data_IF_709009500625
#
_entry.id   IF_709009500625
#
_cell.length_a   1.000
_cell.length_b   1.000
_cell.length_c   1.000
_cell.angle_alpha   90.00
_cell.angle_beta   90.00
_cell.angle_gamma   90.00
#
_symmetry.space_group_name_H-M   'P 1'
#
loop_
_entity.id
_entity.type
_entity.pdbx_description
1 polymer ?
#
# COMPACT_ATOMS: atom_id res chain seq x y z
N UNK A 1 -0.42 11.01 6.86
CA UNK A 1 -0.87 11.66 8.34
C UNK A 1 -1.65 11.30 9.40
N UNK A 2 -2.78 10.35 9.36
CA UNK A 2 -3.58 9.86 9.91
C UNK A 2 -2.56 8.56 11.14
N UNK A 3 -2.02 7.88 10.43
CA UNK A 3 -0.92 7.04 11.36
C UNK A 3 -0.08 7.30 12.05
N UNK A 4 0.22 8.57 11.70
CA UNK A 4 1.43 9.33 12.65
C UNK A 4 0.64 10.15 13.78
N UNK A 5 -0.42 10.77 13.98
CA UNK A 5 -1.15 11.01 15.00
C UNK A 5 -1.32 10.11 15.89
N UNK A 6 -1.70 8.80 15.23
CA UNK A 6 -2.17 8.02 16.25
C UNK A 6 -0.88 7.20 17.55
N UNK A 7 0.19 8.00 17.50
CA UNK A 7 1.35 7.75 18.09
C UNK A 7 0.98 8.57 19.63
N UNK A 8 1.44 8.12 20.74
CA UNK A 8 1.10 8.54 22.10
C UNK A 8 2.50 9.69 22.21
N UNK A 9 3.37 9.65 21.47
CA UNK A 9 4.40 10.93 21.48
C UNK A 9 4.82 11.30 20.22
N UNK A 10 5.56 12.44 20.05
CA UNK A 10 6.65 12.61 19.28
C UNK A 10 7.49 12.16 19.13
N UNK A 11 8.52 11.47 20.06
CA UNK A 11 9.16 10.91 20.28
C UNK A 11 9.31 9.35 19.18
N UNK A 12 7.94 8.90 19.51
CA UNK A 12 7.89 7.46 18.94
C UNK A 12 7.32 7.86 18.01
N UNK A 13 6.81 8.75 17.24
CA UNK A 13 6.48 8.88 15.60
C UNK A 13 7.94 9.33 14.55
N UNK A 14 8.90 9.74 15.47
CA UNK A 14 10.16 10.43 14.52
C UNK A 14 10.34 8.30 14.77
N UNK A 15 11.06 7.90 16.17
CA UNK A 15 11.44 6.99 15.85
C UNK A 15 10.59 5.81 14.69
N UNK A 16 9.69 5.93 14.72
CA UNK A 16 8.37 4.96 13.58
C UNK A 16 8.80 5.58 12.27
N UNK A 17 8.66 7.01 11.72
CA UNK A 17 9.16 7.11 10.72
C UNK A 17 10.68 7.02 10.45
N UNK A 18 11.47 6.70 11.46
CA UNK A 18 13.21 6.48 10.77
C UNK A 18 13.53 5.24 10.39
N UNK A 19 12.32 4.23 11.45
CA UNK A 19 12.47 2.68 11.25
C UNK A 19 11.92 2.35 9.78
N UNK A 20 10.95 2.98 9.45
CA UNK A 20 9.97 2.60 8.26
C UNK A 20 10.83 3.06 7.00
N UNK A 21 11.68 4.28 7.13
CA UNK A 21 12.82 4.70 5.90
C UNK A 21 13.72 3.90 5.99
N UNK A 22 14.46 3.26 6.62
CA UNK A 22 15.81 2.27 6.75
C UNK A 22 15.14 0.60 6.30
N UNK A 23 13.61 0.34 6.56
CA UNK A 23 12.86 -0.60 5.95
C UNK A 23 12.92 -0.70 4.84
N UNK A 24 12.50 0.65 4.19
CA UNK A 24 11.89 0.61 2.75
C UNK A 24 13.15 0.55 2.27
N UNK A 25 14.10 1.30 2.39
CA UNK A 25 15.60 1.45 1.42
C UNK A 25 16.15 0.06 1.65
N UNK A 26 15.77 -0.64 2.52
CA UNK A 26 16.35 -2.45 2.46
C UNK A 26 15.60 -3.34 1.50
N UNK A 27 14.42 -2.71 1.69
CA UNK A 27 13.06 -3.50 0.98
C UNK A 27 13.46 -2.82 -0.56
N UNK A 28 13.79 -2.12 -1.04
CA UNK A 28 14.52 -1.21 -2.54
C UNK A 28 15.65 -2.11 -2.59
N UNK A 29 16.41 -2.18 -1.68
CA UNK A 29 18.10 -3.08 -2.33
C UNK A 29 17.92 -4.86 -2.82
N UNK A 30 16.98 -4.58 -1.57
CA UNK A 30 16.14 -6.27 -2.04
C UNK A 30 15.47 -6.72 -3.44
N UNK A 31 15.37 -5.89 -3.99
CA UNK A 31 13.87 -5.44 -5.04
C UNK A 31 15.43 -5.21 -6.16
N UNK A 32 15.88 -4.61 -5.80
CA UNK A 32 17.28 -4.40 -6.80
C UNK A 32 18.12 -5.62 -7.25
N UNK A 33 18.48 -5.86 -6.66
CA UNK A 33 19.27 -7.13 -6.61
C UNK A 33 18.65 -8.35 -7.54
N UNK A 34 17.24 -8.65 -6.79
CA UNK A 34 16.35 -9.38 -8.02
C UNK A 34 16.24 -9.25 -9.35
N UNK A 35 16.02 -7.96 -9.58
CA UNK A 35 16.12 -7.16 -10.77
C UNK A 35 17.40 -7.40 -11.32
N UNK A 36 18.41 -7.05 -10.92
CA UNK A 36 19.76 -7.94 -11.57
C UNK A 36 20.07 -9.12 -11.50
N UNK A 37 19.68 -10.14 -10.83
CA UNK A 37 19.49 -11.62 -11.15
C UNK A 37 18.63 -12.03 -12.07
N UNK A 38 17.34 -11.45 -12.02
CA UNK A 38 16.46 -11.87 -13.65
C UNK A 38 17.06 -11.05 -14.75
N UNK A 39 17.87 -9.78 -14.65
CA UNK A 39 18.25 -9.71 -16.10
C UNK A 39 19.34 -10.74 -16.48
N UNK A 40 20.27 -11.07 -15.33
CA UNK A 40 21.63 -11.87 -15.64
C UNK A 40 20.66 -13.11 -16.15
N UNK A 41 19.63 -13.75 -15.76
CA UNK A 41 19.05 -15.01 -15.77
C UNK A 41 18.74 -15.10 -17.20
N UNK A 42 17.71 -14.29 -17.49
CA UNK A 42 17.40 -13.60 -19.15
C UNK A 42 18.06 -13.29 -20.21
N UNK A 43 19.22 -12.63 -19.67
CA UNK A 43 20.14 -12.04 -20.90
C UNK A 43 19.80 -10.84 -21.38
N UNK A 44 20.43 -10.66 -22.53
CA UNK A 44 19.62 -9.58 -23.70
C UNK A 44 18.66 -10.20 -24.58
N UNK A 45 17.72 -10.96 -24.37
CA UNK A 45 16.38 -11.18 -24.87
C UNK A 45 15.50 -9.96 -24.77
N UNK A 46 14.63 -10.06 -26.22
CA UNK A 46 14.24 -9.34 -26.55
C UNK A 46 12.53 -8.97 -25.38
N UNK A 47 12.60 -8.97 -24.43
CA UNK A 47 11.71 -8.85 -23.40
C UNK A 47 11.63 -8.29 -22.70
N UNK A 48 10.46 -6.71 -22.40
CA UNK A 48 10.84 -5.82 -22.18
C UNK A 48 10.42 -5.78 -20.45
N UNK A 49 11.80 -4.80 -19.85
CA UNK A 49 11.72 -4.63 -18.65
C UNK A 49 10.83 -4.91 -17.35
N UNK A 50 9.45 -4.42 -17.42
CA UNK A 50 8.39 -4.74 -16.61
C UNK A 50 7.98 -5.83 -16.66
N UNK A 51 7.63 -6.48 -17.87
CA UNK A 51 7.70 -7.82 -18.10
C UNK A 51 8.70 -9.32 -17.45
N UNK A 52 9.54 -9.02 -17.20
CA UNK A 52 10.65 -9.30 -17.15
C UNK A 52 10.22 -10.30 -15.68
N UNK A 53 9.84 -9.99 -14.65
CA UNK A 53 9.60 -10.37 -13.21
C UNK A 53 8.01 -10.98 -12.94
N UNK A 54 7.33 -10.24 -14.40
CA UNK A 54 6.03 -11.55 -14.39
C UNK A 54 6.07 -13.02 -14.93
N UNK A 55 6.97 -12.79 -16.22
CA UNK A 55 7.14 -13.86 -17.09
C UNK A 55 8.14 -14.75 -16.10
N UNK A 56 8.99 -14.52 -15.10
CA UNK A 56 9.65 -15.56 -14.51
C UNK A 56 9.03 -16.00 -13.26
N UNK A 57 7.50 -15.13 -13.10
CA UNK A 57 6.79 -15.95 -12.04
C UNK A 57 5.90 -16.96 -12.63
N UNK A 58 5.49 -16.90 -13.95
CA UNK A 58 4.43 -17.71 -14.99
C UNK A 58 5.26 -18.66 -15.31
N UNK A 59 6.52 -18.38 -16.28
CA UNK A 59 7.06 -19.66 -16.52
C UNK A 59 8.03 -20.19 -15.89
N UNK A 60 8.77 -20.05 -14.70
CA UNK A 60 9.40 -20.65 -14.03
C UNK A 60 9.55 -21.16 -12.91
N UNK A 61 8.33 -20.35 -12.04
CA UNK A 61 8.37 -21.13 -10.17
C UNK A 61 7.40 -22.18 -10.97
N UNK A 62 7.27 -22.91 -9.61
CA UNK A 62 6.35 -24.06 -9.36
C UNK A 62 5.05 -23.51 -9.32
N UNK A 63 4.11 -24.45 -9.37
CA UNK A 63 2.85 -23.68 -9.39
C UNK A 63 2.25 -23.13 -7.39
N UNK A 64 2.31 -24.13 -6.77
CA UNK A 64 2.41 -23.62 -5.62
C UNK A 64 3.01 -22.49 -4.96
N UNK A 65 4.17 -22.44 -5.42
CA UNK A 65 5.24 -20.40 -4.82
C UNK A 65 4.16 -19.61 -5.93
N UNK A 66 4.19 -19.97 -7.39
CA UNK A 66 3.20 -18.98 -8.46
C UNK A 66 1.95 -18.94 -7.47
N UNK A 67 1.15 -19.75 -7.07
CA UNK A 67 -0.46 -19.11 -6.37
C UNK A 67 0.21 -18.38 -5.31
N UNK A 68 0.93 -18.50 -4.43
CA UNK A 68 1.47 -17.63 -3.04
C UNK A 68 1.77 -16.17 -3.70
N UNK A 69 2.90 -16.22 -4.60
CA UNK A 69 3.08 -14.83 -4.81
C UNK A 69 1.73 -13.77 -5.58
N UNK A 70 1.02 -14.90 -6.19
CA UNK A 70 -0.05 -14.24 -7.38
C UNK A 70 -0.71 -13.82 -5.77
N UNK A 71 -1.21 -14.40 -4.83
CA UNK A 71 -2.40 -14.16 -4.39
C UNK A 71 -1.46 -12.87 -2.83
N UNK A 72 -0.41 -12.85 -2.80
CA UNK A 72 0.50 -11.87 -1.97
C UNK A 72 0.30 -10.44 -3.20
N UNK A 73 0.22 -10.55 -3.98
CA UNK A 73 0.23 -9.58 -4.80
C UNK A 73 -1.32 -8.43 -5.05
N UNK A 74 -2.49 -9.98 -5.15
CA UNK A 74 -3.88 -9.36 -5.05
C UNK A 74 -3.87 -8.35 -3.29
N UNK A 75 -3.41 -9.19 -2.50
CA UNK A 75 -3.44 -9.01 -0.79
C UNK A 75 -3.17 -7.58 -1.03
N UNK A 76 -1.63 -7.51 -1.29
CA UNK A 76 -1.47 -6.18 -1.09
C UNK A 76 -1.73 -5.04 -1.88
N UNK A 77 -2.00 -5.64 -3.40
CA UNK A 77 -3.43 -4.14 -3.70
C UNK A 77 -4.35 -3.69 -3.56
N UNK A 78 -5.55 -5.04 -3.04
CA UNK A 78 -6.51 -5.16 -1.96
C UNK A 78 -6.54 -3.99 -0.91
N UNK A 79 -5.35 -4.25 0.05
CA UNK A 79 -4.99 -3.30 0.90
C UNK A 79 -4.48 -1.76 1.21
N UNK A 80 -4.09 -2.18 -0.27
CA UNK A 80 -3.29 -0.71 -0.16
C UNK A 80 -4.76 0.16 -1.06
N UNK A 81 -5.79 -0.23 -1.62
CA UNK A 81 -6.55 0.18 -1.91
C UNK A 81 -8.02 0.45 -0.58
N UNK A 82 -8.00 -0.20 0.10
CA UNK A 82 -8.77 0.12 1.26
C UNK A 82 -8.23 1.18 2.03
N UNK A 83 -7.00 0.85 2.09
CA UNK A 83 -6.41 2.15 2.95
C UNK A 83 -6.32 3.91 2.42
N UNK A 84 -6.34 3.50 1.10
CA UNK A 84 -6.41 5.06 -0.16
C UNK A 84 -7.98 5.41 0.28
N UNK A 85 -8.93 4.41 0.02
CA UNK A 85 -10.40 5.06 0.17
C UNK A 85 -10.88 5.24 1.27
N UNK A 86 -10.19 4.63 2.71
CA UNK A 86 -10.53 5.25 3.62
C UNK A 86 -10.03 6.40 4.60
N UNK A 87 -8.62 6.81 4.07
CA UNK A 87 -8.07 7.84 4.30
C UNK A 87 -8.68 9.06 3.50
N UNK A 88 -8.98 8.77 2.04
CA UNK A 88 -9.97 9.77 1.29
C UNK A 88 -11.39 10.11 2.05
N UNK A 89 -11.90 8.77 2.21
CA UNK A 89 -13.50 9.12 3.16
C UNK A 89 -12.82 9.85 4.37
N UNK A 90 -12.44 9.53 5.24
CA UNK A 90 -11.72 10.48 6.26
C UNK A 90 -11.75 11.70 6.25
N UNK A 91 -10.75 12.36 5.03
CA UNK A 91 -10.12 13.43 5.00
C UNK A 91 -11.20 14.58 4.13
N UNK A 92 -12.39 13.67 3.40
CA UNK A 92 -13.82 14.64 3.36
C UNK A 92 -14.49 14.68 4.34
N UNK A 93 -14.87 13.94 5.37
CA UNK A 93 -15.55 14.16 6.53
C UNK A 93 -14.93 15.07 7.82
N UNK A 94 -13.78 15.00 7.37
CA UNK A 94 -12.74 15.73 8.90
C UNK A 94 -12.71 16.87 8.14
N UNK A 95 -12.37 17.21 6.84
CA UNK A 95 -11.82 18.63 6.20
C UNK A 95 -12.91 19.12 5.89
N UNK A 96 -13.64 19.03 5.15
CA UNK A 96 -14.97 19.30 4.32
C UNK A 96 -16.50 19.48 5.12
N UNK A 97 -17.04 18.03 5.25
CA UNK A 97 -18.18 17.73 6.20
C UNK A 97 -18.22 18.51 7.43
N UNK A 98 -17.60 18.48 8.43
CA UNK A 98 -17.39 18.64 9.58
C UNK A 98 -17.28 20.04 9.75
N UNK A 99 -16.42 20.54 9.35
CA UNK A 99 -16.42 22.20 9.71
C UNK A 99 -17.50 22.87 8.78
N UNK A 100 -18.72 22.60 8.21
CA UNK A 100 -19.40 23.14 8.08
C UNK A 100 -20.70 22.88 8.44
N UNK A 101 -21.01 21.85 9.12
CA UNK A 101 -21.79 21.34 10.42
C UNK A 101 -21.65 21.39 11.79
N UNK A 102 -22.29 22.55 12.51
CA UNK A 102 -22.67 23.14 13.53
C UNK A 102 -22.95 21.84 14.45
N UNK A 103 -23.55 20.64 14.25
CA UNK A 103 -24.16 19.56 15.34
C UNK A 103 -23.38 18.18 14.97
N UNK A 104 -22.82 17.96 16.06
CA UNK A 104 -21.94 16.59 15.89
C UNK A 104 -22.92 15.03 16.24
N UNK A 105 -23.37 14.98 15.74
CA UNK A 105 -24.42 13.76 16.01
C UNK A 105 -23.27 12.48 15.61
N UNK A 106 -22.75 12.04 16.24
CA UNK A 106 -21.02 10.76 15.91
C UNK A 106 -21.60 9.53 15.07
N UNK A 107 -23.61 9.48 15.32
CA UNK A 107 -23.97 8.63 14.21
C UNK A 107 -24.41 8.35 13.11
N UNK A 108 -24.28 9.16 12.72
CA UNK A 108 -24.63 10.53 11.15
C UNK A 108 -23.16 10.94 10.91
N UNK A 109 -22.33 10.72 11.63
CA UNK A 109 -20.99 10.72 10.72
C UNK A 109 -20.46 9.87 10.32
N UNK A 110 -20.53 8.55 11.44
CA UNK A 110 -20.08 7.35 11.23
C UNK A 110 -20.79 7.14 9.87
N UNK A 111 -21.91 7.27 9.52
CA UNK A 111 -23.29 6.75 8.37
C UNK A 111 -22.86 7.38 7.33
N UNK A 112 -22.13 8.63 7.48
CA UNK A 112 -22.09 9.38 5.98
C UNK A 112 -20.20 8.97 5.88
N UNK A 113 -19.73 8.92 6.71
CA UNK A 113 -18.38 8.32 6.54
C UNK A 113 -18.46 7.14 5.87
N UNK A 114 -19.53 6.12 6.31
CA UNK A 114 -19.26 4.62 5.60
C UNK A 114 -20.00 4.90 4.11
N UNK A 115 -21.04 5.50 4.12
CA UNK A 115 -21.55 6.22 2.61
C UNK A 115 -20.47 6.75 1.72
N UNK A 116 -19.53 7.37 1.98
CA UNK A 116 -18.36 8.18 1.59
C UNK A 116 -17.62 6.91 0.67
N UNK A 117 -17.07 5.70 1.87
CA UNK A 117 -16.31 4.76 1.15
C UNK A 117 -16.82 3.78 0.65
N UNK A 118 -18.30 3.98 0.59
CA UNK A 118 -18.63 3.01 -0.91
C UNK A 118 -19.05 3.83 -1.96
N UNK A 119 -19.06 5.35 -2.26
CA UNK A 119 -18.64 5.84 -3.24
C UNK A 119 -17.62 6.03 -4.24
N UNK A 120 -16.13 5.48 -3.35
CA UNK A 120 -14.72 5.94 -3.69
C UNK A 120 -14.64 4.28 -3.89
#
# INVERSE_FOLDING_TARGET
MQRLLAAKDLGESKKALVTTGVIIIFQFALFLIVGVLLYAYYGLINVKSDEIFSKFIIEVLPSGVKGIIIAGLFAAALSTLAGSITSLSSSVMLDLYIPFKNNIDEKKNLLYSKLLTIFW
#
